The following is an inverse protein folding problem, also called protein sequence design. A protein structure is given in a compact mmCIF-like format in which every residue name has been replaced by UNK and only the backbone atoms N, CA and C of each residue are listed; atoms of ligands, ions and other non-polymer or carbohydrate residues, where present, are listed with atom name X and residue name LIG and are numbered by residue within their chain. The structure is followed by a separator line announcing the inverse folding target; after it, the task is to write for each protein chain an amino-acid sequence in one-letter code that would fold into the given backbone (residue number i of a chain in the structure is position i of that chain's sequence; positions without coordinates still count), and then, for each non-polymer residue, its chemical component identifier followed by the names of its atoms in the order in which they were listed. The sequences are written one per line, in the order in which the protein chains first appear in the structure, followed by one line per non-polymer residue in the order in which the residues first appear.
data_IF_955579654349
#
_entry.id   IF_955579654349
#
_cell.length_a   1.000
_cell.length_b   1.000
_cell.length_c   1.000
_cell.angle_alpha   90.00
_cell.angle_beta   90.00
_cell.angle_gamma   90.00
#
_symmetry.space_group_name_H-M   'P 1'
#
loop_
_entity.id
_entity.type
_entity.pdbx_description
1 polymer ?
#
# COMPACT_ATOMS: atom_id res chain seq x y z
N UNK A 1 15.41 11.72 -1.79
CA UNK A 1 16.11 11.01 -0.89
C UNK A 1 16.45 12.11 0.51
N UNK A 2 15.56 11.74 1.60
CA UNK A 2 16.02 12.21 2.96
C UNK A 2 17.03 12.11 3.90
N UNK A 3 17.77 13.37 4.34
CA UNK A 3 19.48 12.67 4.57
C UNK A 3 18.72 12.26 6.08
N UNK A 4 19.84 11.38 6.27
CA UNK A 4 19.69 10.90 7.69
C UNK A 4 20.48 11.82 9.19
N UNK A 5 20.94 12.95 8.00
CA UNK A 5 21.94 13.63 8.96
C UNK A 5 20.80 14.76 10.01
N UNK A 6 19.32 14.19 9.33
CA UNK A 6 18.30 15.16 9.97
C UNK A 6 17.84 14.70 10.89
N UNK A 7 17.81 13.07 11.44
CA UNK A 7 17.47 12.96 12.28
C UNK A 7 18.24 12.94 14.13
N UNK A 8 17.35 13.23 15.19
CA UNK A 8 17.31 13.22 15.93
C UNK A 8 18.15 12.14 17.38
N UNK A 9 19.17 12.08 18.10
CA UNK A 9 19.85 11.07 18.85
C UNK A 9 19.00 9.76 18.75
N UNK A 10 17.63 9.76 19.45
CA UNK A 10 17.08 8.77 19.05
C UNK A 10 16.75 7.98 18.29
N UNK A 11 16.76 8.72 17.02
CA UNK A 11 16.43 8.40 15.81
C UNK A 11 17.42 7.41 14.96
N UNK A 12 18.69 7.92 15.19
CA UNK A 12 20.07 7.81 14.59
C UNK A 12 20.46 6.27 15.36
N UNK A 13 19.89 6.05 16.94
CA UNK A 13 19.59 4.76 17.68
C UNK A 13 19.41 3.64 17.11
N UNK A 14 17.97 3.57 16.75
CA UNK A 14 17.40 2.72 16.42
C UNK A 14 17.28 2.44 15.55
N UNK A 15 18.06 3.35 13.71
CA UNK A 15 18.40 2.99 12.56
C UNK A 15 19.58 2.31 12.27
N UNK A 16 20.48 2.91 13.60
CA UNK A 16 21.59 1.95 13.54
C UNK A 16 21.51 0.51 14.17
N UNK A 17 20.74 0.18 15.03
CA UNK A 17 20.69 -0.80 15.60
C UNK A 17 19.60 -2.18 15.01
N UNK A 18 18.98 -1.40 14.02
CA UNK A 18 18.15 -2.39 13.24
C UNK A 18 18.92 -2.65 12.06
N UNK A 19 19.81 -1.70 11.30
CA UNK A 19 21.09 -2.02 10.32
C UNK A 19 21.99 -2.96 10.60
N UNK A 20 22.37 -3.05 11.81
CA UNK A 20 23.01 -4.21 12.10
C UNK A 20 22.25 -5.47 12.01
N UNK A 21 21.38 -5.68 12.42
CA UNK A 21 20.24 -6.35 12.08
C UNK A 21 19.05 -6.68 11.00
N UNK A 22 19.57 -6.60 9.28
CA UNK A 22 18.93 -6.39 8.84
C UNK A 22 17.45 -7.90 8.79
N UNK A 23 16.16 -7.60 8.22
CA UNK A 23 15.32 -8.42 8.12
C UNK A 23 14.98 -9.05 9.77
N UNK A 24 15.52 -8.48 10.59
CA UNK A 24 14.84 -9.09 11.89
C UNK A 24 13.71 -7.84 12.51
N UNK A 25 12.30 -8.47 12.39
CA UNK A 25 11.46 -7.65 12.74
C UNK A 25 11.47 -7.68 14.03
N UNK A 26 10.95 -6.40 14.60
CA UNK A 26 10.98 -5.81 15.86
C UNK A 26 9.26 -5.34 16.32
N UNK A 27 8.75 -5.91 17.09
CA UNK A 27 7.50 -5.71 17.13
C UNK A 27 7.26 -4.64 18.54
N UNK A 28 5.99 -4.07 18.06
CA UNK A 28 5.64 -2.61 18.76
C UNK A 28 5.23 -3.09 20.20
N UNK A 29 5.12 -4.56 20.85
CA UNK A 29 4.53 -4.60 22.30
C UNK A 29 5.34 -5.68 22.95
N UNK A 30 6.52 -6.19 22.20
CA UNK A 30 7.48 -7.36 22.48
C UNK A 30 8.51 -7.03 23.75
N UNK A 31 8.83 -8.05 23.86
CA UNK A 31 10.21 -7.59 25.13
C UNK A 31 11.49 -6.80 24.24
N UNK A 32 11.59 -7.26 22.73
CA UNK A 32 12.61 -6.66 21.98
C UNK A 32 12.18 -5.08 22.30
N UNK A 33 11.38 -4.51 21.92
CA UNK A 33 11.83 -2.83 22.22
C UNK A 33 11.77 -2.59 23.41
N UNK A 34 11.01 -3.51 24.61
CA UNK A 34 11.61 -3.10 25.89
C UNK A 34 13.42 -2.68 26.60
N UNK A 35 13.53 -3.90 25.59
CA UNK A 35 15.12 -4.20 26.13
C UNK A 35 15.93 -3.01 25.28
N UNK A 36 15.64 -2.71 23.99
CA UNK A 36 16.02 -2.00 23.25
C UNK A 36 16.06 -0.32 23.68
N UNK A 37 14.95 0.08 24.56
CA UNK A 37 14.76 1.23 25.14
C UNK A 37 15.16 1.24 26.51
N UNK A 38 15.63 -0.11 27.11
CA UNK A 38 16.12 -0.29 28.49
C UNK A 38 17.63 0.58 28.39
N UNK A 39 18.94 -0.55 26.88
CA UNK A 39 20.13 -0.44 26.64
C UNK A 39 20.60 1.00 26.15
N UNK A 40 19.67 1.84 25.72
CA UNK A 40 19.45 3.11 25.59
C UNK A 40 19.31 4.30 26.46
N UNK A 41 18.95 3.85 27.42
CA UNK A 41 18.17 4.95 28.16
C UNK A 41 16.79 5.86 27.78
N UNK A 42 15.83 4.88 27.06
CA UNK A 42 15.00 5.71 26.69
C UNK A 42 13.61 4.98 27.32
N UNK A 43 13.22 6.35 27.32
CA UNK A 43 11.61 5.32 27.65
C UNK A 43 11.21 4.82 26.59
N UNK A 44 9.71 3.77 26.86
CA UNK A 44 9.56 2.73 25.80
C UNK A 44 8.61 3.98 25.17
N UNK A 45 7.66 4.76 25.57
CA UNK A 45 7.48 5.41 24.23
C UNK A 45 8.56 6.51 23.77
N UNK A 46 8.98 6.71 24.53
CA UNK A 46 10.71 7.87 23.18
C UNK A 46 10.65 6.80 22.14
N UNK A 47 11.37 5.61 22.50
CA UNK A 47 11.62 4.43 21.45
C UNK A 47 10.30 4.79 20.45
N UNK A 48 9.03 4.09 20.75
CA UNK A 48 7.88 4.10 19.79
C UNK A 48 8.04 4.94 19.02
N UNK A 49 7.66 6.09 19.78
CA UNK A 49 7.77 7.46 18.64
C UNK A 49 9.30 7.29 17.69
N UNK A 50 10.18 7.43 18.33
CA UNK A 50 11.24 7.31 17.63
C UNK A 50 11.43 6.18 16.12
N UNK A 51 10.46 4.95 16.49
CA UNK A 51 10.31 3.84 15.52
C UNK A 51 9.42 4.04 14.19
N UNK A 52 7.86 5.02 14.79
CA UNK A 52 7.49 5.41 13.86
C UNK A 52 7.60 6.58 13.16
N UNK A 53 8.42 7.68 13.30
CA UNK A 53 8.97 8.63 12.74
C UNK A 53 10.14 7.97 11.58
N UNK A 54 10.79 7.22 12.42
CA UNK A 54 11.93 6.59 11.41
C UNK A 54 11.43 5.65 10.23
N UNK A 55 10.25 4.99 10.62
CA UNK A 55 9.58 4.16 9.58
C UNK A 55 8.41 4.87 8.43
N UNK A 56 7.91 5.88 8.93
CA UNK A 56 7.26 7.53 8.38
C UNK A 56 8.10 8.16 7.24
N UNK A 57 9.06 8.11 7.82
CA UNK A 57 10.03 8.77 6.89
C UNK A 57 11.01 7.74 5.67
N UNK A 58 10.64 6.19 5.70
CA UNK A 58 11.18 5.69 4.94
C UNK A 58 12.26 5.05 5.34
N UNK A 59 13.04 5.06 6.49
CA UNK A 59 14.12 4.54 6.59
C UNK A 59 14.01 2.83 7.13
N UNK A 60 13.59 2.78 7.64
CA UNK A 60 12.63 1.21 8.34
C UNK A 60 11.45 0.49 7.67
N UNK A 61 10.87 -0.09 7.33
CA UNK A 61 10.10 -1.31 7.05
C UNK A 61 8.99 -1.41 8.12
N UNK A 62 7.51 -1.11 7.71
CA UNK A 62 6.67 -1.66 8.89
C UNK A 62 5.68 -2.72 8.31
N UNK A 63 5.45 -3.72 9.08
CA UNK A 63 4.90 -5.30 8.47
C UNK A 63 3.45 -5.22 9.49
N UNK A 64 2.24 -5.56 9.03
CA UNK A 64 1.34 -6.16 9.67
C UNK A 64 1.31 -7.82 10.04
N UNK A 65 1.82 -8.40 11.34
CA UNK A 65 2.06 -9.75 11.12
C UNK A 65 0.79 -10.28 12.02
N UNK A 66 -0.68 -9.98 11.74
CA UNK A 66 -1.67 -10.81 12.59
C UNK A 66 -2.33 -9.60 13.03
N UNK A 67 -2.03 -9.60 14.67
CA UNK A 67 -2.89 -8.58 15.41
C UNK A 67 -1.17 -7.43 15.68
N UNK A 68 -0.54 -7.78 15.15
CA UNK A 68 1.33 -7.17 15.74
C UNK A 68 1.90 -6.33 14.48
N UNK A 69 2.42 -5.26 15.07
CA UNK A 69 3.15 -4.76 14.36
C UNK A 69 5.03 -4.91 14.43
N UNK A 70 5.41 -4.63 13.40
CA UNK A 70 6.79 -5.74 13.16
C UNK A 70 7.33 -4.18 12.69
N UNK A 71 8.73 -4.13 13.19
CA UNK A 71 9.35 -2.65 12.27
C UNK A 71 11.16 -3.13 11.93
N UNK A 72 11.59 -3.21 10.69
CA UNK A 72 12.73 -3.93 10.68
C UNK A 72 13.07 -3.09 9.30
N UNK A 73 14.94 -3.70 9.43
CA UNK A 73 15.72 -2.63 8.51
C UNK A 73 15.26 -3.59 7.14
N UNK A 74 15.24 -3.12 6.11
CA UNK A 74 15.55 -4.86 5.05
C UNK A 74 16.56 -4.57 4.79
N UNK A 75 16.68 -6.49 4.41
CA UNK A 75 18.00 -6.55 3.50
C UNK A 75 18.18 -6.00 2.59
N UNK A 76 19.42 -6.03 1.54
CA UNK A 76 19.68 -5.47 0.51
C UNK A 76 18.67 -5.64 -0.18
N UNK A 77 18.88 -7.13 -0.05
CA UNK A 77 17.36 -7.63 -1.98
C UNK A 77 15.72 -7.93 -1.31
N UNK A 78 15.83 -7.37 0.14
CA UNK A 78 14.20 -6.90 0.09
C UNK A 78 14.02 -5.91 -0.31
N UNK A 79 13.28 -4.59 -1.24
CA UNK A 79 13.05 -3.79 -1.96
C UNK A 79 12.03 -3.13 -0.46
N UNK A 80 12.95 -2.15 -0.16
CA UNK A 80 11.81 -1.07 1.35
C UNK A 80 10.66 -1.23 0.25
N UNK A 81 8.84 -1.65 1.00
CA UNK A 81 7.93 -1.27 0.42
C UNK A 81 8.30 0.48 0.79
N UNK A 82 8.31 1.48 -0.50
CA UNK A 82 8.46 3.03 -0.70
C UNK A 82 6.88 3.15 -0.24
N UNK A 83 6.58 4.10 0.77
CA UNK A 83 5.63 4.70 1.34
C UNK A 83 4.23 3.91 1.63
N UNK A 84 4.33 3.38 2.73
CA UNK A 84 3.07 3.69 3.65
C UNK A 84 3.24 4.45 4.40
N UNK A 85 2.59 5.83 4.38
CA UNK A 85 2.96 6.54 4.99
C UNK A 85 1.27 6.71 5.66
N UNK A 86 1.11 7.13 6.69
CA UNK A 86 -0.50 7.28 6.97
C UNK A 86 -0.78 7.95 6.21
N UNK A 87 -1.44 7.80 5.43
CA UNK A 87 -2.97 7.94 4.91
C UNK A 87 -3.43 6.87 5.42
N UNK A 88 -4.45 7.43 5.90
CA UNK A 88 -5.99 6.57 5.87
C UNK A 88 -6.22 6.80 5.12
N UNK A 89 -6.09 6.32 3.70
CA UNK A 89 -6.29 6.31 2.43
C UNK A 89 -5.31 5.74 1.30
N UNK A 90 -5.38 4.45 1.53
CA UNK A 90 -4.84 3.65 0.47
C UNK A 90 -5.89 3.71 -0.74
N UNK A 91 -4.30 3.99 -1.60
CA UNK A 91 -4.40 4.69 -3.10
C UNK A 91 -6.24 4.81 -3.37
N UNK A 92 -7.12 5.47 -3.11
CA UNK A 92 -8.48 5.09 -3.94
C UNK A 92 -9.01 5.66 -5.01
N UNK A 93 -8.12 4.84 -6.15
CA UNK A 93 -8.61 4.75 -7.16
C UNK A 93 -9.84 5.17 -7.85
N UNK A 94 -10.69 6.26 -8.04
CA UNK A 94 -12.62 5.84 -8.79
C UNK A 94 -12.04 4.93 -10.18
N UNK A 95 -12.94 4.52 -10.53
CA UNK A 95 -13.03 3.55 -11.85
C UNK A 95 -14.70 4.40 -12.27
N UNK A 96 -14.97 4.48 -13.19
CA UNK A 96 -16.27 4.43 -13.71
C UNK A 96 -16.41 2.85 -14.61
N UNK A 97 -17.55 2.59 -14.35
CA UNK A 97 -17.99 1.48 -15.07
C UNK A 97 -19.12 1.68 -16.14
N UNK A 98 -19.03 1.14 -16.98
CA UNK A 98 -20.32 1.61 -18.02
C UNK A 98 -21.03 -0.02 -18.07
N UNK A 99 -21.93 0.15 -18.03
CA UNK A 99 -22.89 -1.23 -18.66
C UNK A 99 -23.59 -1.04 -19.49
N UNK A 100 -23.70 -2.11 -20.65
CA UNK A 100 -24.49 -1.92 -21.55
C UNK A 100 -25.38 -3.69 -21.33
N UNK A 101 -26.56 -3.42 -21.72
CA UNK A 101 -27.47 -4.97 -21.88
C UNK A 101 -27.01 -5.28 -23.05
N UNK A 102 -26.89 -6.59 -23.32
CA UNK A 102 -26.74 -7.26 -24.89
C UNK A 102 -28.47 -7.82 -25.04
N UNK A 103 -27.98 -8.06 -26.18
CA UNK A 103 -29.57 -9.00 -27.45
C UNK A 103 -29.17 -10.53 -26.52
N UNK A 104 -28.95 -11.10 -25.96
CA UNK A 104 -29.06 -12.34 -24.98
C UNK A 104 -29.56 -12.50 -23.71
N UNK A 105 -29.35 -11.01 -23.58
CA UNK A 105 -30.31 -10.67 -21.73
C UNK A 105 -29.00 -10.25 -21.03
N UNK A 106 -27.54 -10.59 -21.17
CA UNK A 106 -26.35 -9.93 -20.45
C UNK A 106 -26.33 -8.78 -20.25
N UNK A 107 -25.40 -8.71 -19.04
CA UNK A 107 -24.96 -7.32 -18.85
C UNK A 107 -23.95 -6.81 -18.61
N UNK A 108 -23.17 -6.61 -19.91
CA UNK A 108 -21.50 -6.63 -19.59
C UNK A 108 -21.21 -5.78 -19.26
N UNK A 109 -19.95 -5.20 -18.43
CA UNK A 109 -19.63 -4.05 -17.05
C UNK A 109 -18.26 -3.98 -18.19
N UNK A 110 -17.70 -2.88 -18.34
CA UNK A 110 -16.70 -2.51 -18.96
C UNK A 110 -16.06 -1.30 -18.48
N UNK A 111 -14.45 -1.31 -18.24
CA UNK A 111 -13.98 0.10 -17.22
C UNK A 111 -12.78 0.35 -18.40
N UNK A 112 -13.54 2.05 -18.86
CA UNK A 112 -12.79 2.66 -20.31
C UNK A 112 -10.97 2.89 -19.94
N UNK A 113 -10.91 3.37 -18.09
CA UNK A 113 -9.38 3.26 -17.91
C UNK A 113 -8.81 2.08 -17.59
N UNK A 114 -9.31 0.88 -17.89
CA UNK A 114 -8.24 -0.65 -17.53
C UNK A 114 -8.94 -1.17 -18.64
N UNK A 115 -8.01 -0.69 -19.91
CA UNK A 115 -8.35 -1.22 -21.49
C UNK A 115 -8.43 -2.91 -21.41
N UNK A 116 -9.39 -3.64 -21.90
CA UNK A 116 -9.40 -4.92 -21.85
C UNK A 116 -10.37 -5.12 -20.91
N UNK A 117 -10.05 -4.79 -19.99
CA UNK A 117 -11.28 -4.81 -17.95
C UNK A 117 -12.93 -5.20 -18.42
N UNK A 118 -12.84 -5.94 -18.69
CA UNK A 118 -14.49 -6.42 -19.26
C UNK A 118 -14.70 -7.69 -18.32
N UNK A 119 -16.24 -7.95 -17.83
CA UNK A 119 -17.16 -8.76 -17.54
C UNK A 119 -18.33 -8.59 -17.67
N UNK A 120 -18.96 -9.59 -17.58
CA UNK A 120 -20.73 -10.22 -17.64
C UNK A 120 -21.75 -10.44 -16.48
N UNK A 121 -22.33 -10.33 -16.59
CA UNK A 121 -23.55 -10.75 -15.71
C UNK A 121 -25.01 -10.68 -16.24
N UNK A 122 -26.04 -12.03 -15.63
CA UNK A 122 -27.31 -12.04 -16.17
C UNK A 122 -28.44 -11.21 -15.01
N UNK A 123 -27.87 -10.49 -14.13
CA UNK A 123 -27.98 -8.88 -13.59
C UNK A 123 -26.75 -8.20 -13.49
N UNK A 124 -27.24 -6.72 -13.33
CA UNK A 124 -26.90 -5.82 -12.76
C UNK A 124 -25.83 -6.02 -11.70
N UNK A 125 -26.28 -6.56 -10.50
CA UNK A 125 -25.94 -7.16 -9.46
C UNK A 125 -24.32 -7.84 -9.76
N UNK A 126 -24.82 -9.02 -10.29
CA UNK A 126 -23.60 -10.25 -10.93
C UNK A 126 -23.13 -9.60 -11.29
N UNK A 127 -23.11 -8.69 -12.16
CA UNK A 127 -22.58 -7.54 -13.24
C UNK A 127 -21.07 -6.87 -12.64
N UNK A 128 -21.69 -5.92 -11.58
CA UNK A 128 -21.16 -5.23 -10.55
C UNK A 128 -20.02 -6.20 -9.73
N UNK A 129 -20.46 -7.81 -9.29
CA UNK A 129 -20.15 -8.43 -8.58
C UNK A 129 -18.42 -8.72 -9.50
N UNK A 130 -18.57 -9.30 -9.96
CA UNK A 130 -17.83 -10.16 -11.48
C UNK A 130 -16.45 -8.93 -12.12
N UNK A 131 -16.89 -7.56 -12.62
CA UNK A 131 -16.04 -6.46 -12.82
C UNK A 131 -15.47 -6.45 -12.02
N UNK A 132 -15.78 -6.31 -10.39
CA UNK A 132 -14.79 -5.93 -8.97
C UNK A 132 -13.92 -6.97 -8.74
N UNK A 133 -14.51 -7.86 -9.21
CA UNK A 133 -13.15 -9.05 -9.33
C UNK A 133 -11.73 -9.09 -10.43
N UNK A 134 -12.90 -8.58 -11.56
CA UNK A 134 -11.75 -8.53 -12.58
C UNK A 134 -10.64 -7.27 -12.09
N UNK A 135 -11.77 -6.44 -11.91
CA UNK A 135 -10.55 -5.14 -11.07
C UNK A 135 -9.26 -5.50 -10.67
N UNK A 136 -9.69 -6.00 -9.59
CA UNK A 136 -9.03 -6.75 -8.40
C UNK A 136 -7.49 -7.43 -8.94
N UNK A 137 -7.99 -8.16 -9.80
CA UNK A 137 -7.42 -9.34 -10.52
C UNK A 137 -6.01 -8.65 -11.42
N UNK A 138 -6.69 -7.43 -12.34
CA UNK A 138 -6.20 -6.60 -13.19
C UNK A 138 -5.15 -5.72 -12.13
N UNK A 139 -5.56 -5.18 -11.37
CA UNK A 139 -4.37 -4.11 -10.52
C UNK A 139 -3.53 -5.48 -10.12
N UNK A 140 -3.86 -6.23 -9.35
CA UNK A 140 -2.53 -6.80 -8.93
C UNK A 140 -1.67 -7.36 -9.88
N UNK A 141 -2.26 -7.63 -11.19
CA UNK A 141 -1.26 -8.10 -11.67
C UNK A 141 0.01 -7.07 -12.62
N UNK A 142 -0.53 -5.72 -12.54
CA UNK A 142 0.18 -4.49 -12.83
C UNK A 142 0.91 -4.20 -11.85
N UNK A 143 0.60 -4.22 -10.62
CA UNK A 143 1.42 -3.89 -9.48
C UNK A 143 2.77 -5.01 -9.39
N UNK A 144 1.97 -6.02 -9.26
CA UNK A 144 3.05 -7.47 -9.79
C UNK A 144 4.37 -7.00 -10.67
N UNK A 145 4.12 -6.46 -11.61
CA UNK A 145 4.79 -6.47 -13.13
C UNK A 145 5.43 -4.59 -12.74
N UNK A 146 5.12 -4.06 -11.36
CA UNK A 146 5.73 -2.94 -11.66
C UNK A 146 5.14 -1.71 -12.66
N UNK A 147 4.06 -2.20 -12.94
CA UNK A 147 3.59 -1.62 -14.23
C UNK A 147 2.85 -0.10 -13.10
N UNK A 148 2.46 1.30 -14.16
CA UNK A 148 2.12 2.09 -13.49
C UNK A 148 0.38 1.74 -13.48
N UNK A 149 -0.38 1.54 -12.53
CA UNK A 149 -1.76 2.31 -12.20
C UNK A 149 -2.37 2.92 -13.21
N UNK A 150 -3.17 2.69 -13.98
CA UNK A 150 -4.00 3.83 -14.42
C UNK A 150 -5.06 4.55 -13.77
N UNK A 151 -4.67 5.88 -14.10
CA UNK A 151 -5.97 6.84 -13.12
C UNK A 151 -6.94 7.19 -14.12
N UNK A 152 -8.29 7.68 -13.72
CA UNK A 152 -9.00 8.27 -14.59
C UNK A 152 -9.06 9.66 -14.58
N UNK A 153 -8.24 9.63 -16.44
CA UNK A 153 -8.16 11.41 -17.08
C UNK A 153 -9.62 12.40 -16.55
N UNK A 154 -9.80 13.22 -16.76
CA UNK A 154 -10.74 13.95 -17.01
C UNK A 154 -11.81 13.65 -18.21
N UNK A 155 -12.79 12.56 -18.35
CA UNK A 155 -13.23 12.34 -19.32
C UNK A 155 -14.47 13.33 -19.80
N UNK A 156 -14.59 14.04 -20.73
CA UNK A 156 -15.54 15.19 -21.14
C UNK A 156 -16.52 14.33 -22.08
N UNK A 157 -18.14 14.37 -22.04
CA UNK A 157 -18.85 13.68 -23.12
C UNK A 157 -19.13 14.72 -24.00
N UNK A 158 -19.06 13.86 -25.37
CA UNK A 158 -19.17 14.77 -26.42
C UNK A 158 -20.18 14.33 -27.32
N UNK A 159 -21.17 15.00 -27.45
CA UNK A 159 -22.27 15.02 -28.34
C UNK A 159 -22.41 15.29 -29.42
N UNK A 160 -22.38 14.49 -30.50
CA UNK A 160 -22.37 14.40 -31.66
C UNK A 160 -24.34 14.00 -32.49
N UNK A 161 -24.50 15.10 -32.91
CA UNK A 161 -25.64 15.13 -33.69
C UNK A 161 -26.05 14.12 -35.22
N UNK A 162 -26.41 13.22 -35.70
CA UNK A 162 -26.19 12.28 -36.82
C UNK A 162 -27.65 13.00 -37.68
#
# INVERSE_FOLDING_TARGET
MQSIKTLGPSRKIVLEKLRKNPGVGYERSGEAIRLLAKEHGLSPLTLDAALWEVASKGFIARERVGRRVQYYYPAESQALPGRASRDNGGASARYTVTYVRDEDGYIVASVGALQGCHSQGRTLEEAKRNIREAMRGYLASMQYHGERVPTEEEAEPVEVLF
#
